data_IF_981937737461
#
_entry.id   IF_981937737461
#
_cell.length_a   1.000
_cell.length_b   1.000
_cell.length_c   1.000
_cell.angle_alpha   90.00
_cell.angle_beta   90.00
_cell.angle_gamma   90.00
#
_symmetry.space_group_name_H-M   'P 1'
#
loop_
_entity.id
_entity.type
_entity.pdbx_description
1 polymer ?
#
# COMPACT_ATOMS: atom_id res chain seq x y z
N UNK A 1 -14.08 9.76 -5.53
CA UNK A 1 -14.71 9.07 -5.43
C UNK A 1 -16.04 8.37 -5.87
N UNK A 2 -16.23 9.01 -7.12
CA UNK A 2 -17.62 8.30 -7.86
C UNK A 2 -16.46 6.88 -8.63
N UNK A 3 -15.40 7.38 -9.10
CA UNK A 3 -14.21 5.97 -9.88
C UNK A 3 -14.26 5.08 -9.40
N UNK A 4 -14.19 5.28 -7.78
CA UNK A 4 -14.01 4.47 -6.67
C UNK A 4 -15.06 2.94 -6.53
N UNK A 5 -16.28 3.99 -6.38
CA UNK A 5 -17.29 3.05 -6.54
C UNK A 5 -17.46 2.21 -7.52
N UNK A 6 -17.31 2.59 -8.61
CA UNK A 6 -17.15 2.34 -9.91
C UNK A 6 -15.97 0.72 -10.24
N UNK A 7 -14.84 0.87 -9.47
CA UNK A 7 -13.86 -0.52 -9.57
C UNK A 7 -15.00 -1.41 -8.63
N UNK A 8 -15.86 -1.28 -7.59
CA UNK A 8 -16.37 -2.16 -6.88
C UNK A 8 -17.35 -2.74 -7.68
N UNK A 9 -18.49 -2.00 -8.32
CA UNK A 9 -19.40 -2.51 -8.84
C UNK A 9 -18.87 -3.54 -10.00
N UNK A 10 -17.58 -3.07 -10.62
CA UNK A 10 -17.10 -4.27 -11.83
C UNK A 10 -16.55 -5.25 -11.27
N UNK A 11 -16.86 -5.43 -10.02
CA UNK A 11 -16.52 -7.01 -9.48
C UNK A 11 -17.84 -7.90 -9.44
N UNK A 12 -18.60 -6.34 -9.45
CA UNK A 12 -20.80 -7.36 -8.92
C UNK A 12 -20.60 -6.99 -7.73
N UNK A 13 -20.07 -6.31 -7.00
CA UNK A 13 -20.91 -5.78 -5.92
C UNK A 13 -21.30 -4.32 -6.06
N UNK A 14 -22.27 -4.27 -4.61
CA UNK A 14 -23.65 -3.59 -5.04
C UNK A 14 -22.96 -1.80 -4.89
N UNK A 15 -23.64 -0.89 -5.31
CA UNK A 15 -23.68 0.32 -5.62
C UNK A 15 -23.46 0.48 -4.49
N UNK A 16 -22.97 1.94 -3.70
CA UNK A 16 -22.85 2.68 -1.81
C UNK A 16 -24.35 2.97 -1.89
N UNK A 17 -24.95 3.29 -0.75
CA UNK A 17 -26.09 3.02 -0.16
C UNK A 17 -26.15 5.23 -0.32
N UNK A 18 -27.34 5.41 -0.72
CA UNK A 18 -27.80 6.48 -0.82
C UNK A 18 -27.59 8.06 0.75
N UNK A 19 -27.27 6.92 1.62
CA UNK A 19 -26.98 7.33 3.25
C UNK A 19 -26.05 7.56 3.09
N UNK A 20 -24.81 6.53 2.38
CA UNK A 20 -23.16 6.87 2.55
C UNK A 20 -23.06 8.12 1.84
N UNK A 21 -23.78 8.17 0.61
CA UNK A 21 -23.21 9.52 -0.16
C UNK A 21 -23.53 11.16 0.48
N UNK A 22 -24.87 10.96 1.49
CA UNK A 22 -25.40 11.68 2.18
C UNK A 22 -24.96 12.12 3.35
N UNK A 23 -24.16 10.88 4.20
CA UNK A 23 -24.28 11.14 5.51
C UNK A 23 -22.66 11.15 5.31
N UNK A 24 -22.00 10.63 4.47
CA UNK A 24 -20.31 10.47 4.54
C UNK A 24 -19.55 12.07 4.63
N UNK A 25 -18.41 11.82 5.69
CA UNK A 25 -17.53 13.16 5.26
C UNK A 25 -16.62 12.65 4.47
N UNK A 26 -16.11 13.93 3.10
CA UNK A 26 -15.40 13.87 1.84
C UNK A 26 -14.48 15.20 2.09
N UNK A 27 -14.99 16.22 2.27
CA UNK A 27 -13.90 17.13 2.84
C UNK A 27 -13.64 17.59 4.08
N UNK A 28 -12.66 18.54 4.12
CA UNK A 28 -12.11 19.06 5.39
C UNK A 28 -13.17 20.23 5.72
N UNK A 29 -14.27 20.09 6.81
CA UNK A 29 -15.13 21.11 7.19
C UNK A 29 -14.19 22.00 8.10
N UNK A 30 -13.90 21.48 8.82
CA UNK A 30 -13.22 22.75 10.21
C UNK A 30 -12.13 21.93 10.92
N UNK A 31 -11.20 23.05 10.81
CA UNK A 31 -9.55 22.82 11.61
C UNK A 31 -9.82 21.93 13.28
N UNK A 32 -10.54 21.18 13.62
CA UNK A 32 -10.64 20.30 14.66
C UNK A 32 -11.28 19.21 14.03
N UNK A 33 -11.83 18.83 12.53
CA UNK A 33 -11.90 17.65 12.46
C UNK A 33 -10.90 16.91 12.17
N UNK A 34 -11.08 15.46 12.77
CA UNK A 34 -9.55 14.55 12.70
C UNK A 34 -9.44 13.57 11.30
N UNK A 35 -8.53 14.13 10.32
CA UNK A 35 -8.76 13.47 9.10
C UNK A 35 -8.19 12.46 9.01
N UNK A 36 -8.35 11.13 10.16
CA UNK A 36 -8.10 10.00 9.82
C UNK A 36 -8.99 9.30 8.89
N UNK A 37 -8.34 9.12 7.52
CA UNK A 37 -9.60 7.81 6.89
C UNK A 37 -10.02 6.71 7.98
N UNK A 38 -11.57 6.88 7.86
CA UNK A 38 -11.94 5.61 9.06
C UNK A 38 -13.56 5.46 8.11
N UNK A 39 -14.19 4.15 7.81
CA UNK A 39 -15.19 3.14 7.85
C UNK A 39 -15.85 3.26 8.81
N UNK A 40 -17.01 3.45 9.44
CA UNK A 40 -17.77 3.16 10.16
C UNK A 40 -19.02 2.38 9.82
N UNK A 41 -19.51 1.91 10.24
CA UNK A 41 -21.33 0.87 10.45
C UNK A 41 -22.19 1.58 11.85
N UNK A 42 -23.15 2.22 11.26
CA UNK A 42 -23.98 2.44 12.40
C UNK A 42 -24.95 2.34 13.07
N UNK A 43 -25.16 0.80 12.75
CA UNK A 43 -25.89 -0.31 13.30
C UNK A 43 -27.47 -0.14 13.06
N UNK A 44 -27.33 1.03 12.02
CA UNK A 44 -28.79 0.93 11.38
C UNK A 44 -28.72 0.69 9.94
N UNK A 45 -30.12 -0.47 9.38
CA UNK A 45 -30.04 -0.15 8.27
C UNK A 45 -30.26 0.28 7.15
N UNK A 46 -28.81 0.44 6.23
CA UNK A 46 -28.53 0.93 4.93
C UNK A 46 -27.83 2.25 5.62
N UNK A 47 -27.33 2.38 6.78
CA UNK A 47 -26.51 3.61 7.73
C UNK A 47 -24.89 3.49 7.55
N UNK A 48 -23.97 4.07 6.91
CA UNK A 48 -22.61 3.35 6.31
C UNK A 48 -22.02 4.55 6.05
N UNK A 49 -21.16 4.82 6.64
CA UNK A 49 -20.27 6.15 6.75
C UNK A 49 -18.75 6.24 6.36
N UNK A 50 -18.40 7.09 5.69
CA UNK A 50 -17.04 7.90 5.62
C UNK A 50 -16.81 8.39 6.05
N UNK A 51 -15.59 8.61 6.90
CA UNK A 51 -14.99 9.80 7.37
C UNK A 51 -13.35 10.12 6.42
N UNK A 52 -13.07 11.05 5.41
CA UNK A 52 -12.34 10.85 4.75
C UNK A 52 -11.88 12.47 4.72
N UNK A 53 -10.80 12.80 4.68
CA UNK A 53 -10.71 14.57 3.99
C UNK A 53 -9.91 14.32 2.86
N UNK A 54 -10.90 14.64 1.56
CA UNK A 54 -10.53 14.45 0.18
C UNK A 54 -8.97 15.03 -0.16
N UNK A 55 -8.25 14.85 -0.33
CA UNK A 55 -7.02 15.40 -0.93
C UNK A 55 -6.65 14.83 -2.70
N UNK A 56 -6.21 15.05 -3.28
CA UNK A 56 -5.59 14.89 -4.68
C UNK A 56 -4.47 13.73 -5.09
N UNK A 57 -4.21 13.30 -3.17
CA UNK A 57 -2.34 12.47 -3.77
C UNK A 57 -2.83 11.06 -3.57
N UNK A 58 -1.61 10.23 -4.15
CA UNK A 58 -2.07 9.11 -4.69
C UNK A 58 -2.41 8.52 -3.16
N UNK A 59 -1.88 8.78 -1.97
CA UNK A 59 -1.98 8.11 -0.68
C UNK A 59 -3.66 8.55 -0.68
N UNK A 60 -3.98 9.50 -1.07
CA UNK A 60 -5.31 9.99 -0.92
C UNK A 60 -6.26 8.81 -1.51
N UNK A 61 -5.53 8.42 -2.81
CA UNK A 61 -6.38 7.47 -4.04
C UNK A 61 -6.64 6.15 -3.64
N UNK A 62 -5.61 6.04 -2.58
CA UNK A 62 -4.90 4.70 -1.42
C UNK A 62 -6.33 4.29 -0.33
N UNK A 63 -6.26 5.34 0.54
CA UNK A 63 -7.34 5.16 1.72
C UNK A 63 -8.77 5.93 1.06
N UNK A 64 -8.71 6.26 -0.07
CA UNK A 64 -10.87 6.31 -0.32
C UNK A 64 -10.66 4.47 -0.34
N UNK A 65 -9.84 4.19 -1.09
CA UNK A 65 -10.29 2.64 -1.86
C UNK A 65 -10.47 2.19 -0.88
N UNK A 66 -9.41 1.52 0.23
CA UNK A 66 -8.88 0.77 1.21
C UNK A 66 -10.80 1.07 1.81
N UNK A 67 -10.62 2.65 3.07
CA UNK A 67 -11.75 2.45 3.65
C UNK A 67 -13.34 2.50 2.86
N UNK A 68 -13.47 2.29 1.59
CA UNK A 68 -14.52 1.58 0.68
C UNK A 68 -14.72 0.25 0.93
N UNK A 69 -13.64 -0.37 0.83
CA UNK A 69 -13.44 -1.94 1.22
C UNK A 69 -14.23 -2.25 2.77
N UNK A 70 -13.99 -1.10 3.51
CA UNK A 70 -14.54 -1.59 4.39
C UNK A 70 -16.30 -1.72 4.59
N UNK A 71 -16.59 -0.48 4.22
CA UNK A 71 -17.83 -0.31 3.80
C UNK A 71 -19.05 -1.32 3.01
N UNK A 72 -18.07 -1.73 1.58
CA UNK A 72 -18.45 -3.30 1.11
C UNK A 72 -18.45 -4.34 1.98
N UNK A 73 -17.43 -4.23 3.02
CA UNK A 73 -17.99 -5.36 3.93
C UNK A 73 -18.88 -5.36 4.75
N UNK A 74 -19.12 -4.36 5.43
CA UNK A 74 -20.32 -3.87 6.09
C UNK A 74 -21.69 -3.87 5.45
N UNK A 75 -21.62 -3.66 4.74
CA UNK A 75 -22.84 -3.75 3.50
C UNK A 75 -23.40 -5.64 3.84
N UNK A 76 -22.10 -6.34 3.06
CA UNK A 76 -22.36 -7.41 3.15
C UNK A 76 -22.62 -8.44 4.43
N UNK A 77 -22.57 -8.10 5.48
CA UNK A 77 -22.65 -9.01 6.53
C UNK A 77 -23.79 -8.36 7.25
N UNK A 78 -24.48 -7.19 6.38
CA UNK A 78 -25.76 -6.44 7.03
C UNK A 78 -26.64 -7.18 8.00
N UNK A 79 -26.98 -8.07 6.87
CA UNK A 79 -28.35 -8.80 7.24
C UNK A 79 -27.91 -9.86 8.79
N UNK A 80 -26.86 -9.86 9.17
CA UNK A 80 -26.25 -10.51 11.03
C UNK A 80 -26.74 -9.57 11.58
N UNK A 81 -26.70 -10.46 13.21
CA UNK A 81 -27.25 -9.56 14.41
C UNK A 81 -25.78 -9.32 14.71
N UNK A 82 -26.38 -7.94 15.12
CA UNK A 82 -25.67 -6.50 15.83
C UNK A 82 -24.05 -7.66 16.12
N UNK A 83 -24.10 -8.36 16.85
CA UNK A 83 -22.89 -8.68 17.41
C UNK A 83 -21.91 -9.74 16.78
N UNK A 84 -22.27 -10.40 15.72
CA UNK A 84 -21.84 -10.61 14.58
C UNK A 84 -21.58 -10.04 13.32
N UNK A 85 -21.94 -8.59 13.32
CA UNK A 85 -21.55 -7.73 12.73
C UNK A 85 -20.29 -7.06 12.72
N UNK A 86 -19.17 -8.12 12.67
CA UNK A 86 -17.60 -7.85 12.81
C UNK A 86 -17.04 -9.04 12.62
N UNK A 87 -15.37 -8.61 11.70
CA UNK A 87 -14.81 -9.89 11.62
C UNK A 87 -13.60 -9.56 12.75
N UNK A 88 -12.72 -10.43 12.72
CA UNK A 88 -11.45 -10.40 12.97
C UNK A 88 -10.86 -9.06 12.32
N UNK A 89 -10.49 -7.90 13.33
CA UNK A 89 -9.89 -6.51 12.41
C UNK A 89 -8.86 -6.84 11.31
N UNK A 90 -7.89 -8.18 11.09
CA UNK A 90 -7.05 -8.76 10.39
C UNK A 90 -8.03 -8.78 9.43
N UNK A 91 -9.30 -9.21 9.10
CA UNK A 91 -9.69 -9.78 7.99
C UNK A 91 -10.41 -8.47 7.37
N UNK A 92 -11.11 -7.31 7.82
CA UNK A 92 -11.07 -6.11 7.69
C UNK A 92 -10.18 -5.14 6.54
N UNK A 93 -8.70 -5.64 7.58
CA UNK A 93 -7.64 -4.69 7.01
C UNK A 93 -7.53 -5.29 5.44
N UNK A 94 -7.66 -6.73 5.48
CA UNK A 94 -7.23 -7.53 4.43
C UNK A 94 -8.05 -7.40 2.83
N UNK A 95 -9.57 -7.30 3.42
CA UNK A 95 -10.08 -6.77 2.06
C UNK A 95 -9.95 -5.42 1.36
N UNK A 96 -9.68 -4.30 2.05
CA UNK A 96 -9.35 -2.67 1.67
C UNK A 96 -8.11 -2.64 0.91
N UNK A 97 -6.94 -3.61 2.05
CA UNK A 97 -5.16 -3.75 1.24
C UNK A 97 -5.34 -4.77 0.04
N UNK A 98 -6.38 -5.89 -0.22
CA UNK A 98 -6.27 -7.16 -1.26
C UNK A 98 -6.86 -5.98 -2.57
N UNK A 99 -8.19 -5.46 -2.29
CA UNK A 99 -8.39 -4.44 -3.54
C UNK A 99 -7.72 -3.80 -4.11
N UNK A 100 -6.86 -3.05 -3.03
CA UNK A 100 -5.69 -1.78 -3.91
C UNK A 100 -4.52 -2.48 -4.60
N UNK A 101 -4.39 -4.02 -4.43
CA UNK A 101 -3.31 -4.69 -5.49
C UNK A 101 -4.25 -4.49 -6.46
N UNK A 102 -5.49 -4.61 -6.79
CA UNK A 102 -6.13 -4.93 -8.62
C UNK A 102 -6.22 -3.54 -8.70
N UNK A 103 -6.44 -2.53 -8.06
CA UNK A 103 -6.62 -0.93 -8.29
C UNK A 103 -5.10 -0.79 -8.67
N UNK A 104 -4.20 -0.66 -7.80
CA UNK A 104 -3.24 0.13 -8.57
C UNK A 104 -2.06 -0.72 -9.54
N UNK A 105 -2.83 -1.63 -10.22
CA UNK A 105 -2.14 -2.37 -11.59
C UNK A 105 -1.69 -1.41 -12.57
N UNK A 106 -0.39 -1.25 -13.06
CA UNK A 106 -0.40 -0.52 -13.95
C UNK A 106 -1.48 -0.54 -15.59
N UNK A 107 -2.50 -1.19 -15.73
CA UNK A 107 -3.22 -1.73 -16.87
C UNK A 107 -4.08 -1.08 -16.30
N UNK A 108 -4.45 -0.63 -15.37
CA UNK A 108 -5.96 -0.60 -14.29
C UNK A 108 -5.82 1.18 -14.52
N UNK A 109 -4.48 1.46 -13.91
CA UNK A 109 -3.96 3.43 -13.32
C UNK A 109 -4.21 3.44 -15.08
N UNK A 110 -3.50 2.99 -16.39
CA UNK A 110 -3.46 3.32 -17.68
C UNK A 110 -5.40 3.41 -18.04
N UNK A 111 -6.18 2.88 -17.79
CA UNK A 111 -7.61 2.73 -18.42
C UNK A 111 -8.01 3.68 -17.81
N UNK A 112 -7.34 4.21 -16.34
CA UNK A 112 -8.22 5.36 -15.61
C UNK A 112 -7.38 6.73 -16.17
N UNK A 113 -6.83 7.15 -17.55
CA UNK A 113 -6.20 7.54 -17.82
C UNK A 113 -4.82 8.02 -16.85
N UNK A 114 -4.39 7.38 -15.52
CA UNK A 114 -4.03 8.08 -14.66
C UNK A 114 -1.83 8.10 -14.98
N UNK A 115 -2.00 7.24 -16.23
CA UNK A 115 -0.42 6.62 -16.36
C UNK A 115 -1.03 6.41 -17.93
N UNK A 116 0.51 6.64 -18.83
CA UNK A 116 1.02 6.70 -20.13
C UNK A 116 1.16 5.29 -21.15
N UNK A 117 1.16 4.87 -21.83
CA UNK A 117 1.28 3.76 -22.33
C UNK A 117 3.55 3.55 -22.36
N UNK A 118 3.41 4.70 -22.67
CA UNK A 118 5.25 4.95 -22.63
C UNK A 118 5.99 3.75 -21.36
N UNK A 119 5.14 4.43 -20.52
CA UNK A 119 5.68 3.94 -18.97
C UNK A 119 5.69 2.06 -18.75
N UNK A 120 4.27 1.71 -19.68
CA UNK A 120 4.17 -0.15 -19.48
C UNK A 120 5.13 -0.41 -20.38
N UNK A 121 5.71 -0.71 -20.90
CA UNK A 121 6.12 -1.33 -22.47
C UNK A 121 7.85 -0.30 -22.32
N UNK A 122 8.80 -0.39 -21.51
CA UNK A 122 9.85 -0.19 -21.58
C UNK A 122 10.37 -1.27 -23.01
N UNK A 123 10.91 -0.61 -23.92
CA UNK A 123 11.11 -1.24 -25.12
C UNK A 123 12.50 -1.92 -24.60
N UNK A 124 12.28 -3.61 -24.89
CA UNK A 124 13.83 -4.39 -24.00
C UNK A 124 14.99 -4.12 -25.51
N UNK A 125 15.60 -2.88 -25.34
CA UNK A 125 16.76 -2.55 -26.62
C UNK A 125 18.04 -3.04 -26.62
N UNK A 126 17.59 -4.81 -26.63
CA UNK A 126 18.82 -5.75 -26.17
C UNK A 126 18.29 -6.93 -26.73
N UNK A 127 17.88 -7.02 -27.98
CA UNK A 127 17.58 -7.70 -29.11
C UNK A 127 18.55 -6.87 -30.56
N UNK A 128 19.81 -8.17 -30.34
CA UNK A 128 20.34 -8.28 -32.05
C UNK A 128 19.28 -7.96 -33.17
N UNK A 129 19.48 -6.99 -34.22
CA UNK A 129 19.12 -7.14 -35.33
C UNK A 129 19.61 -8.42 -36.20
N UNK A 130 18.68 -8.94 -36.38
CA UNK A 130 18.59 -10.45 -37.35
C UNK A 130 16.83 -10.50 -37.88
N UNK A 131 16.56 -9.61 -38.82
CA UNK A 131 15.99 -9.50 -39.69
C UNK A 131 14.56 -10.46 -40.11
N UNK A 132 13.79 -9.12 -40.04
CA UNK A 132 12.62 -9.58 -40.71
C UNK A 132 11.55 -8.43 -41.42
N UNK A 133 11.42 -7.65 -42.74
CA UNK A 133 11.00 -7.03 -43.32
C UNK A 133 9.41 -6.36 -42.84
N UNK A 134 9.19 -5.62 -41.99
CA UNK A 134 7.95 -5.31 -41.49
C UNK A 134 8.11 -3.69 -40.88
N UNK A 135 9.41 -2.89 -41.25
CA UNK A 135 9.44 -1.46 -40.99
C UNK A 135 8.71 -0.32 -41.80
N UNK A 136 8.12 -0.19 -42.52
CA UNK A 136 6.90 0.28 -43.24
C UNK A 136 5.80 0.97 -42.33
N UNK A 137 5.17 -0.11 -41.78
CA UNK A 137 4.06 -0.05 -41.34
C UNK A 137 3.97 0.62 -40.13
N UNK A 138 5.01 0.27 -38.88
CA UNK A 138 5.08 0.81 -37.50
C UNK A 138 5.64 2.69 -38.02
N UNK A 139 6.05 2.53 -38.89
CA UNK A 139 6.66 4.18 -38.62
C UNK A 139 5.44 5.60 -39.17
N UNK A 140 4.42 4.95 -39.81
CA UNK A 140 3.63 5.45 -40.19
C UNK A 140 2.33 5.59 -39.14
N UNK A 141 2.48 4.56 -38.52
CA UNK A 141 1.36 4.65 -37.13
C UNK A 141 1.75 5.77 -36.26
N UNK A 142 2.89 5.82 -36.00
CA UNK A 142 3.68 6.49 -35.28
C UNK A 142 3.86 8.37 -35.92
N UNK A 143 3.40 8.46 -37.24
CA UNK A 143 3.63 9.96 -37.96
C UNK A 143 2.05 9.79 -37.50
N UNK A 144 1.10 8.98 -37.67
CA UNK A 144 -0.61 9.31 -37.71
C UNK A 144 -0.98 9.88 -36.28
N UNK A 145 0.16 9.38 -35.23
CA UNK A 145 -0.27 9.25 -33.80
C UNK A 145 0.25 10.46 -33.23
N UNK A 146 1.08 11.13 -34.23
CA UNK A 146 1.90 12.39 -33.81
C UNK A 146 1.37 13.63 -34.37
N UNK A 147 0.55 13.28 -35.47
CA UNK A 147 -0.22 14.82 -36.01
C UNK A 147 -1.64 14.80 -35.26
N UNK A 148 -2.11 13.25 -34.79
CA UNK A 148 -3.26 13.44 -33.57
C UNK A 148 -3.38 14.02 -32.97
N UNK A 149 -2.67 14.25 -32.10
CA UNK A 149 -1.82 14.82 -30.87
C UNK A 149 -1.75 15.97 -31.05
N UNK A 150 -1.12 16.60 -32.08
CA UNK A 150 -1.23 18.41 -32.42
C UNK A 150 -2.35 18.71 -32.91
N UNK A 151 -3.44 18.08 -33.26
CA UNK A 151 -4.46 18.47 -33.74
C UNK A 151 -5.76 18.65 -32.01
N UNK A 152 -5.53 18.09 -31.05
CA UNK A 152 -6.06 17.86 -30.16
C UNK A 152 -5.71 19.04 -29.34
N UNK A 153 -4.19 19.71 -29.20
CA UNK A 153 -3.54 20.70 -28.26
C UNK A 153 -4.13 22.06 -28.66
N UNK A 154 -5.09 22.25 -29.84
CA UNK A 154 -5.02 23.56 -30.12
C UNK A 154 -6.86 23.86 -29.34
N UNK A 155 -7.68 22.64 -29.23
CA UNK A 155 -8.40 22.96 -28.73
C UNK A 155 -9.27 22.50 -27.04
N UNK A 156 -7.98 22.41 -26.45
CA UNK A 156 -8.16 21.95 -24.89
C UNK A 156 -7.62 23.21 -24.22
N UNK A 157 -8.62 24.23 -23.48
CA UNK A 157 -8.14 25.57 -22.45
C UNK A 157 -8.03 24.32 -21.38
N UNK A 158 -7.04 24.15 -21.02
CA UNK A 158 -6.47 23.06 -19.87
C UNK A 158 -5.06 23.79 -19.32
N UNK A 159 -4.27 24.41 -18.60
CA UNK A 159 -3.35 24.90 -18.98
C UNK A 159 -2.48 25.10 -17.71
N UNK A 160 -3.26 24.42 -16.60
CA UNK A 160 -3.14 24.51 -14.80
C UNK A 160 -2.48 23.52 -14.70
N UNK A 161 -2.16 22.21 -14.55
CA UNK A 161 -1.29 20.93 -14.82
C UNK A 161 -0.30 20.68 -15.11
N UNK A 162 0.64 21.81 -16.05
CA UNK A 162 1.96 21.60 -16.05
C UNK A 162 2.83 22.59 -14.96
N UNK A 163 2.15 23.82 -14.63
CA UNK A 163 3.01 24.53 -14.21
C UNK A 163 3.35 24.02 -12.65
N UNK A 164 2.65 23.55 -11.84
CA UNK A 164 2.59 22.87 -10.62
C UNK A 164 3.50 21.78 -10.25
N UNK A 165 3.87 21.07 -11.38
CA UNK A 165 4.89 20.22 -11.76
C UNK A 165 6.72 20.36 -11.41
N UNK A 166 6.50 21.45 -12.19
CA UNK A 166 8.06 22.32 -12.77
C UNK A 166 8.51 23.20 -11.11
N UNK A 167 7.35 23.75 -10.71
CA UNK A 167 7.80 24.51 -9.67
C UNK A 167 8.39 23.69 -8.09
N UNK A 168 8.51 22.02 -8.31
CA UNK A 168 8.77 21.28 -7.06
C UNK A 168 10.20 21.42 -7.23
N UNK A 169 10.90 21.03 -8.60
CA UNK A 169 12.18 20.73 -8.82
C UNK A 169 13.04 21.97 -8.80
N UNK A 170 12.63 23.38 -8.60
CA UNK A 170 13.97 23.94 -8.01
C UNK A 170 14.26 24.63 -7.08
N UNK A 171 13.36 24.17 -5.91
CA UNK A 171 13.84 24.25 -4.39
C UNK A 171 14.43 23.20 -3.40
N UNK A 172 14.57 21.87 -3.68
CA UNK A 172 15.42 21.05 -3.24
C UNK A 172 16.60 21.01 -4.35
N UNK A 173 17.79 21.21 -4.05
CA UNK A 173 18.62 21.15 -4.94
C UNK A 173 19.52 20.42 -3.68
N UNK A 174 19.42 19.80 -3.09
CA UNK A 174 20.57 18.38 -1.95
C UNK A 174 20.87 17.29 -2.88
N UNK A 175 20.17 16.99 -3.96
CA UNK A 175 21.07 16.41 -4.98
C UNK A 175 21.68 16.69 -6.15
N UNK A 176 22.79 16.91 -6.33
CA UNK A 176 23.20 16.95 -6.92
C UNK A 176 23.33 15.66 -8.17
N UNK A 177 22.71 15.37 -9.17
CA UNK A 177 22.20 14.66 -10.08
C UNK A 177 23.23 14.58 -11.51
N UNK A 178 24.73 15.21 -11.21
CA UNK A 178 25.52 15.45 -12.18
C UNK A 178 26.48 14.18 -12.19
N UNK A 179 26.77 13.84 -10.94
CA UNK A 179 27.90 13.00 -10.56
C UNK A 179 27.74 11.16 -10.44
N UNK A 180 26.12 10.76 -11.01
CA UNK A 180 26.22 9.34 -11.12
C UNK A 180 25.48 8.68 -12.42
N UNK A 181 25.61 9.63 -13.22
CA UNK A 181 25.32 8.86 -14.88
C UNK A 181 26.37 8.75 -15.73
N UNK A 182 27.60 8.50 -15.21
CA UNK A 182 29.06 8.34 -16.25
C UNK A 182 29.21 6.67 -16.01
N UNK A 183 29.00 5.89 -15.40
CA UNK A 183 28.95 4.85 -14.44
C UNK A 183 27.93 3.77 -15.67
N UNK A 184 28.41 2.89 -16.33
CA UNK A 184 27.05 2.32 -17.56
C UNK A 184 26.35 1.64 -16.52
N UNK A 185 25.35 1.95 -15.78
CA UNK A 185 24.58 1.31 -15.08
C UNK A 185 24.17 0.14 -15.19
N UNK A 186 24.16 -1.11 -14.80
CA UNK A 186 23.91 -2.18 -15.70
C UNK A 186 22.06 -2.10 -14.99
N UNK A 187 21.56 -2.40 -16.04
CA UNK A 187 20.19 -2.28 -16.16
C UNK A 187 19.71 -3.53 -15.54
N UNK A 188 19.86 -3.24 -14.22
CA UNK A 188 19.43 -4.32 -12.66
C UNK A 188 17.89 -4.71 -12.96
N UNK A 189 17.11 -3.39 -13.50
CA UNK A 189 15.68 -3.67 -13.50
C UNK A 189 15.08 -4.18 -14.51
N UNK A 190 14.92 -4.92 -15.32
CA UNK A 190 14.72 -5.54 -16.85
C UNK A 190 12.92 -4.58 -17.31
N UNK A 191 12.10 -4.57 -16.27
CA UNK A 191 11.23 -3.78 -16.62
C UNK A 191 10.64 -3.23 -15.53
N UNK A 192 9.62 -2.42 -16.00
CA UNK A 192 8.89 -1.43 -15.05
C UNK A 192 8.00 -2.14 -13.98
N UNK A 193 7.71 -3.57 -13.97
CA UNK A 193 7.06 -4.40 -13.25
C UNK A 193 7.85 -5.04 -12.07
N UNK A 194 9.17 -5.05 -12.65
CA UNK A 194 10.13 -5.09 -11.49
C UNK A 194 10.17 -4.00 -10.43
N UNK A 195 10.31 -2.17 -10.89
CA UNK A 195 10.16 -1.05 -10.04
C UNK A 195 9.06 -1.21 -9.51
N UNK A 196 7.86 -1.41 -10.18
CA UNK A 196 6.68 -1.46 -9.02
C UNK A 196 6.66 -2.62 -7.95
N UNK A 197 6.93 -3.72 -8.12
CA UNK A 197 7.13 -5.03 -6.99
C UNK A 197 8.25 -4.27 -6.43
N UNK A 198 9.24 -3.58 -6.34
CA UNK A 198 10.17 -2.90 -5.46
C UNK A 198 9.59 -2.02 -4.72
N UNK A 199 8.77 -0.91 -5.50
CA UNK A 199 8.04 -0.32 -4.71
C UNK A 199 6.46 -0.01 -3.34
N UNK A 200 6.15 -1.81 -4.33
CA UNK A 200 5.34 -2.26 -3.17
C UNK A 200 5.81 -3.19 -1.99
N UNK A 201 6.88 -3.86 -2.76
CA UNK A 201 7.67 -4.62 -1.28
C UNK A 201 8.47 -3.40 -0.15
N UNK A 202 8.37 -2.77 -0.63
CA UNK A 202 9.57 -1.26 0.41
C UNK A 202 8.36 -0.70 1.15
N UNK A 203 6.50 -1.10 0.72
CA UNK A 203 5.49 -0.07 1.80
C UNK A 203 5.24 -1.83 2.59
N UNK A 204 5.30 -2.85 2.05
CA UNK A 204 4.60 -3.93 2.84
C UNK A 204 5.53 -4.89 3.64
N UNK A 205 6.98 -4.95 2.90
CA UNK A 205 7.78 -6.11 3.90
C UNK A 205 8.72 -5.57 4.76
N UNK A 206 9.22 -4.17 4.94
CA UNK A 206 8.97 -3.65 6.33
C UNK A 206 7.82 -3.32 7.22
N UNK A 207 7.11 -3.53 6.89
CA UNK A 207 5.78 -3.04 8.02
C UNK A 207 5.90 -4.52 8.62
N UNK A 208 6.07 -5.70 8.43
CA UNK A 208 5.31 -6.81 8.67
C UNK A 208 6.78 -6.65 10.69
N UNK A 209 7.85 -6.63 10.13
CA UNK A 209 8.92 -6.95 11.44
C UNK A 209 8.38 -5.11 12.63
N UNK A 210 7.68 -4.06 11.56
CA UNK A 210 7.31 -3.00 12.51
C UNK A 210 5.90 -3.79 13.25
N UNK A 211 5.74 -4.44 12.41
CA UNK A 211 4.25 -4.38 13.09
C UNK A 211 4.30 -5.56 14.47
N UNK A 212 4.96 -6.33 14.30
CA UNK A 212 5.15 -7.71 14.97
C UNK A 212 6.18 -6.92 16.41
N UNK A 213 6.90 -5.91 16.25
CA UNK A 213 8.08 -4.91 16.76
C UNK A 213 6.94 -4.34 17.88
N UNK A 214 6.06 -4.26 17.98
CA UNK A 214 4.70 -2.76 18.54
C UNK A 214 3.36 -3.78 19.06
N UNK A 215 3.02 -4.63 19.08
CA UNK A 215 2.66 -5.49 19.51
C UNK A 215 3.65 -6.34 20.47
N UNK A 216 4.65 -7.27 20.18
CA UNK A 216 5.42 -8.44 21.37
C UNK A 216 6.07 -7.43 22.04
N UNK A 217 6.27 -6.03 22.04
CA UNK A 217 6.03 -4.77 23.44
C UNK A 217 5.13 -4.82 24.07
N UNK A 218 4.25 -4.33 23.33
CA UNK A 218 2.47 -4.20 24.07
C UNK A 218 2.62 -5.56 25.37
N UNK A 219 2.53 -6.43 24.54
CA UNK A 219 2.19 -8.09 25.31
C UNK A 219 3.38 -7.99 26.50
N UNK A 220 4.41 -7.99 26.54
CA UNK A 220 5.69 -7.91 27.32
C UNK A 220 5.13 -6.65 28.48
N UNK A 221 4.57 -5.23 27.75
CA UNK A 221 4.47 -4.28 29.19
C UNK A 221 3.28 -4.91 29.85
N UNK A 222 2.03 -5.56 28.94
CA UNK A 222 1.03 -5.63 29.99
C UNK A 222 1.05 -7.13 30.88
N UNK A 223 1.87 -8.08 30.12
CA UNK A 223 2.38 -9.01 31.19
C UNK A 223 3.70 -8.47 32.60
N UNK A 224 4.14 -7.81 32.52
CA UNK A 224 4.84 -6.84 33.71
C UNK A 224 6.22 -7.17 33.62
N UNK A 225 6.67 -7.75 31.86
CA UNK A 225 7.87 -8.20 31.81
C UNK A 225 8.76 -7.35 31.50
N UNK A 226 8.31 -5.71 31.29
CA UNK A 226 8.97 -4.46 31.25
C UNK A 226 9.38 -3.49 32.16
N UNK A 227 10.47 -2.79 32.96
CA UNK A 227 10.36 -2.54 34.00
C UNK A 227 9.85 -0.89 33.59
N UNK A 228 9.20 -0.34 34.43
CA UNK A 228 8.96 1.14 34.48
C UNK A 228 10.15 2.13 34.32
N UNK A 229 11.46 1.06 34.23
CA UNK A 229 12.23 2.35 34.26
C UNK A 229 13.91 1.48 32.67
N UNK A 230 12.72 0.59 32.15
CA UNK A 230 13.93 0.30 30.75
C UNK A 230 12.84 0.28 29.84
N UNK A 231 11.84 1.30 29.96
CA UNK A 231 10.59 1.34 28.46
C UNK A 231 11.01 1.57 27.51
N UNK A 232 11.95 2.51 27.43
CA UNK A 232 12.76 2.94 25.89
C UNK A 232 13.82 1.96 25.55
N UNK A 233 14.55 1.53 26.42
CA UNK A 233 15.54 0.41 26.20
C UNK A 233 15.25 -0.65 25.56
N UNK A 234 14.51 -1.15 26.09
CA UNK A 234 13.60 -2.08 25.44
C UNK A 234 12.81 -2.04 24.49
N UNK A 235 12.11 -0.98 23.97
CA UNK A 235 11.73 -0.51 22.43
C UNK A 235 12.70 -0.72 21.27
N UNK A 236 14.15 0.18 22.06
CA UNK A 236 15.06 0.35 20.89
C UNK A 236 15.83 -1.07 20.33
N UNK A 237 15.94 -2.02 21.86
CA UNK A 237 16.97 -3.61 21.65
C UNK A 237 15.79 -4.04 21.17
N UNK A 238 14.63 -4.26 20.99
CA UNK A 238 13.68 -5.02 20.13
C UNK A 238 13.77 -4.42 18.66
N UNK A 239 13.44 -2.94 18.50
CA UNK A 239 13.40 -2.48 17.27
C UNK A 239 14.96 -2.94 16.06
N UNK A 240 16.04 -3.21 17.32
CA UNK A 240 17.38 -3.38 16.46
C UNK A 240 17.28 -5.04 16.17
N UNK A 241 16.35 -6.11 16.85
CA UNK A 241 16.33 -6.94 17.14
C UNK A 241 15.44 -7.77 15.67
N UNK A 242 14.33 -7.20 15.99
CA UNK A 242 12.84 -6.92 14.78
C UNK A 242 13.90 -7.05 13.09
N UNK A 243 13.72 -5.33 13.27
CA UNK A 243 14.24 -4.68 12.12
C UNK A 243 15.70 -4.16 11.58
N UNK A 244 16.80 -4.07 12.54
CA UNK A 244 18.27 -3.85 12.38
C UNK A 244 17.92 -2.41 12.31
N UNK A 245 17.29 -1.40 13.30
CA UNK A 245 17.01 0.13 13.34
C UNK A 245 17.64 0.41 14.24
N UNK A 246 18.41 1.01 14.22
CA UNK A 246 19.30 2.12 15.59
C UNK A 246 18.77 3.64 15.69
N UNK A 247 18.32 4.07 16.79
CA UNK A 247 18.11 5.93 17.05
C UNK A 247 19.06 6.62 16.66
N UNK A 248 18.66 7.53 15.71
CA UNK A 248 20.06 8.45 15.46
C UNK A 248 20.81 9.34 16.31
N UNK A 249 19.93 8.78 17.48
CA UNK A 249 20.98 10.07 18.81
C UNK A 249 20.88 8.82 19.83
N UNK A 250 21.21 8.89 21.04
CA UNK A 250 21.25 8.40 22.29
C UNK A 250 19.75 9.21 22.80
N UNK A 251 19.72 7.78 23.37
CA UNK A 251 17.88 8.02 23.69
C UNK A 251 17.99 7.02 25.06
N UNK A 252 17.64 7.97 26.42
CA UNK A 252 17.86 7.73 27.27
C UNK A 252 16.14 7.53 27.49
N UNK A 253 15.25 7.01 29.24
CA UNK A 253 14.32 6.72 29.84
C UNK A 253 13.44 7.75 29.85
N UNK A 254 14.12 8.96 29.48
CA UNK A 254 13.31 10.53 30.10
C UNK A 254 12.38 10.56 28.54
N UNK A 255 12.31 9.71 27.72
CA UNK A 255 11.76 9.28 26.38
C UNK A 255 10.74 8.29 25.98
N UNK A 256 9.66 8.26 25.30
CA UNK A 256 8.95 7.09 25.23
C UNK A 256 8.21 7.43 24.02
N UNK A 257 9.41 6.48 23.22
CA UNK A 257 9.46 6.53 21.77
C UNK A 257 8.15 5.87 21.02
N UNK A 258 7.82 4.58 21.80
CA UNK A 258 6.84 3.83 20.97
C UNK A 258 5.38 4.46 21.51
N UNK A 259 5.43 5.55 22.22
CA UNK A 259 4.20 6.29 22.49
C UNK A 259 3.97 7.24 21.28
N UNK A 260 4.85 7.74 20.28
CA UNK A 260 5.01 9.08 19.44
C UNK A 260 4.25 8.06 18.57
N UNK A 261 4.03 6.84 18.41
CA UNK A 261 3.47 5.52 17.22
C UNK A 261 1.92 5.80 17.56
N UNK A 262 0.98 6.44 16.80
CA UNK A 262 -0.43 6.81 17.07
C UNK A 262 -1.54 5.55 17.75
N UNK A 263 -1.11 4.66 17.47
CA UNK A 263 -2.00 3.10 17.57
C UNK A 263 -1.75 2.46 18.68
N UNK A 264 -0.67 3.32 19.72
CA UNK A 264 -0.41 3.01 21.19
C UNK A 264 -0.90 4.09 21.83
N UNK A 265 -1.01 5.24 21.86
CA UNK A 265 -1.79 5.89 22.75
C UNK A 265 -3.30 5.85 22.53
N UNK A 266 -4.21 5.50 21.24
CA UNK A 266 -5.20 5.33 20.79
C UNK A 266 -5.58 3.67 21.14
N UNK A 267 -4.67 3.00 21.70
CA UNK A 267 -5.10 1.76 22.40
C UNK A 267 -5.61 0.73 21.30
N UNK A 268 -4.80 1.15 19.82
CA UNK A 268 -5.44 0.11 18.77
C UNK A 268 -4.48 -0.96 18.30
N UNK A 269 -5.06 -2.47 18.78
CA UNK A 269 -4.40 -3.47 18.24
C UNK A 269 -3.13 -3.53 16.93
N UNK A 270 -1.98 -3.92 16.58
CA UNK A 270 -1.49 -3.57 15.77
C UNK A 270 -1.52 -4.71 14.32
N UNK A 271 -1.26 -6.11 15.68
CA UNK A 271 -1.45 -7.31 14.74
C UNK A 271 -1.78 -7.61 14.15
N UNK A 272 -3.35 -7.09 14.01
CA UNK A 272 -4.31 -7.56 13.27
C UNK A 272 -4.38 -6.26 11.87
N UNK A 273 -3.67 -5.46 11.76
CA UNK A 273 -3.52 -4.40 10.76
C UNK A 273 -2.37 -4.63 9.73
N UNK A 274 -1.59 -5.37 10.08
CA UNK A 274 -0.12 -5.40 9.05
C UNK A 274 0.04 -7.15 8.73
N UNK A 275 -0.69 -8.03 9.76
CA UNK A 275 0.25 -9.50 9.86
C UNK A 275 -1.28 -10.18 9.20
N UNK A 276 -2.15 -10.06 9.12
CA UNK A 276 -2.58 -11.07 8.20
C UNK A 276 -3.80 -10.76 7.34
N UNK A 277 -2.82 -9.86 6.48
CA UNK A 277 -3.52 -9.17 4.98
C UNK A 277 -3.72 -10.58 3.96
N UNK A 278 -4.36 -11.16 3.91
CA UNK A 278 -4.82 -11.95 2.96
C UNK A 278 -6.38 -12.55 2.78
N UNK A 279 -6.34 -12.53 1.51
CA UNK A 279 -8.30 -13.20 1.25
C UNK A 279 -9.01 -12.38 0.74
N UNK A 280 -9.85 -12.50 -0.32
CA UNK A 280 -11.06 -12.12 -0.71
C UNK A 280 -11.54 -12.78 -1.80
N UNK A 281 -13.06 -13.76 -1.20
CA UNK A 281 -14.02 -12.99 -2.55
C UNK A 281 -15.15 -13.97 -1.82
N UNK A 282 -15.17 -14.69 -1.03
CA UNK A 282 -16.41 -15.84 -0.48
C UNK A 282 -17.08 -15.61 0.94
N UNK A 283 -16.62 -14.57 1.57
CA UNK A 283 -16.87 -14.26 3.26
C UNK A 283 -17.47 -13.18 3.37
N UNK A 284 -18.21 -12.67 2.54
CA UNK A 284 -18.56 -10.86 2.75
C UNK A 284 -19.66 -11.45 3.84
N UNK A 285 -20.55 -12.12 3.45
CA UNK A 285 -21.70 -12.25 3.74
C UNK A 285 -21.60 -13.09 4.87
N UNK A 286 -20.41 -13.64 5.72
CA UNK A 286 -20.68 -14.68 6.89
C UNK A 286 -20.46 -13.94 8.43
N UNK A 287 -19.72 -12.88 8.45
CA UNK A 287 -19.39 -11.79 9.81
C UNK A 287 -18.44 -13.04 10.69
N UNK A 288 -18.58 -12.61 11.93
CA UNK A 288 -18.55 -13.53 12.49
C UNK A 288 -19.09 -14.66 13.00
N UNK A 289 -19.83 -15.53 12.45
CA UNK A 289 -20.55 -16.39 12.35
C UNK A 289 -19.71 -18.16 12.83
N UNK A 290 -18.83 -17.45 11.80
CA UNK A 290 -17.62 -18.70 11.85
C UNK A 290 -16.15 -18.17 11.63
N UNK A 291 -15.70 -19.76 12.71
CA UNK A 291 -14.53 -19.09 12.83
C UNK A 291 -13.40 -18.87 11.89
N UNK A 292 -12.24 -18.06 12.12
CA UNK A 292 -11.35 -18.09 11.13
C UNK A 292 -10.91 -19.18 10.57
N UNK A 293 -10.39 -20.37 11.39
CA UNK A 293 -9.98 -21.81 10.69
C UNK A 293 -10.76 -22.56 9.82
N UNK A 294 -12.57 -22.14 9.51
CA UNK A 294 -13.26 -22.55 9.10
C UNK A 294 -13.22 -21.54 8.09
N UNK A 295 -13.20 -20.26 7.88
CA UNK A 295 -12.81 -19.70 6.52
C UNK A 295 -11.83 -19.70 5.61
N UNK A 296 -10.76 -19.88 6.65
CA UNK A 296 -9.51 -19.78 5.46
C UNK A 296 -9.42 -21.10 4.37
N UNK A 297 -9.92 -22.20 5.05
CA UNK A 297 -10.04 -23.69 3.72
C UNK A 297 -11.36 -23.17 2.73
N UNK A 298 -12.11 -22.35 2.99
CA UNK A 298 -13.09 -22.18 1.57
C UNK A 298 -12.71 -20.97 0.96
N UNK A 299 -11.57 -19.99 1.29
CA UNK A 299 -10.86 -19.58 0.21
C UNK A 299 -10.02 -19.05 -0.26
N UNK A 300 -8.86 -20.37 0.15
CA UNK A 300 -7.61 -21.04 -0.32
C UNK A 300 -7.31 -22.44 -0.14
N UNK A 301 -8.31 -22.99 0.33
CA UNK A 301 -8.11 -24.36 0.46
C UNK A 301 -7.25 -24.68 1.44
N UNK A 302 -6.42 -23.71 2.32
CA UNK A 302 -5.40 -23.71 3.53
C UNK A 302 -6.34 -23.79 4.89
N UNK A 303 -6.33 -24.49 5.78
CA UNK A 303 -7.12 -24.27 7.09
C UNK A 303 -5.69 -23.12 8.20
N UNK A 304 -4.68 -23.05 7.36
CA UNK A 304 -3.52 -21.78 8.17
C UNK A 304 -3.21 -20.73 8.00
N UNK A 305 -2.73 -20.06 8.57
CA UNK A 305 -2.42 -18.58 7.53
C UNK A 305 -1.29 -18.73 7.48
N UNK A 306 -0.64 -18.13 6.07
CA UNK A 306 0.25 -19.12 4.89
C UNK A 306 1.10 -17.96 4.28
N UNK A 307 2.26 -17.72 4.35
CA UNK A 307 2.95 -16.93 3.97
C UNK A 307 3.56 -17.29 2.32
N UNK A 308 3.11 -18.36 2.16
CA UNK A 308 3.64 -19.27 0.55
C UNK A 308 3.02 -18.16 -0.44
N UNK A 309 1.67 -17.42 -0.27
CA UNK A 309 1.55 -16.51 -1.34
C UNK A 309 2.53 -15.30 -1.02
N UNK A 310 2.50 -14.79 0.01
CA UNK A 310 3.58 -13.77 0.02
C UNK A 310 5.14 -14.01 -0.89
N UNK A 311 5.40 -15.06 -0.36
CA UNK A 311 6.68 -15.62 -0.88
C UNK A 311 6.59 -15.53 -2.72
N UNK A 312 5.54 -16.43 -2.89
CA UNK A 312 5.40 -16.69 -4.52
C UNK A 312 5.44 -15.24 -5.26
N UNK A 313 4.50 -14.08 -4.36
CA UNK A 313 4.30 -12.68 -5.56
C UNK A 313 5.38 -12.28 -5.41
N UNK A 314 6.49 -12.21 -4.16
CA UNK A 314 7.67 -11.49 -4.25
C UNK A 314 8.71 -12.17 -4.50
N UNK A 315 9.02 -13.44 -5.28
CA UNK A 315 9.89 -13.99 -6.29
C UNK A 315 10.42 -13.95 -6.91
N UNK A 316 10.24 -13.34 -8.08
CA UNK A 316 11.13 -12.27 -8.91
C UNK A 316 11.73 -11.41 -8.00
N UNK A 317 11.33 -10.23 -7.51
CA UNK A 317 12.12 -9.57 -6.61
C UNK A 317 13.09 -10.26 -6.16
N UNK A 318 13.15 -10.88 -5.07
CA UNK A 318 13.90 -11.71 -4.25
C UNK A 318 15.17 -12.73 -5.00
N UNK A 319 15.09 -12.72 -6.39
CA UNK A 319 15.81 -13.41 -7.10
C UNK A 319 16.82 -12.07 -8.00
N UNK A 320 15.97 -11.18 -8.38
CA UNK A 320 16.93 -9.76 -8.15
C UNK A 320 17.81 -9.19 -7.42
N UNK A 321 17.15 -8.92 -6.13
CA UNK A 321 17.72 -8.78 -5.37
C UNK A 321 18.75 -9.59 -4.33
N UNK A 322 18.83 -10.58 -4.80
CA UNK A 322 19.96 -11.83 -4.07
C UNK A 322 20.86 -11.96 -5.40
N UNK A 323 20.61 -11.27 -6.42
CA UNK A 323 22.00 -11.19 -7.37
C UNK A 323 22.36 -10.35 -7.35
N UNK A 324 21.90 -9.11 -6.61
CA UNK A 324 22.68 -7.64 -6.34
C UNK A 324 23.65 -7.98 -5.32
N UNK A 325 23.21 -9.05 -4.18
CA UNK A 325 23.53 -9.01 -2.76
C UNK A 325 25.13 -9.75 -2.78
N UNK A 326 24.90 -10.65 -4.28
CA UNK A 326 26.12 -11.47 -4.43
C UNK A 326 26.85 -10.90 -5.08
N UNK A 327 26.48 -10.06 -6.06
CA UNK A 327 27.66 -9.12 -7.01
C UNK A 327 28.26 -7.97 -6.31
N UNK A 328 27.50 -7.50 -5.41
CA UNK A 328 28.34 -6.27 -4.46
C UNK A 328 28.51 -6.55 -2.89
N UNK A 329 29.08 -8.16 -2.70
CA UNK A 329 29.15 -8.71 -1.70
C UNK A 329 28.59 -7.88 -0.28
N UNK A 330 26.87 -7.86 -0.61
CA UNK A 330 26.53 -7.16 0.60
C UNK A 330 26.30 -7.94 1.71
N UNK A 331 27.00 -7.93 2.59
CA UNK A 331 26.47 -8.63 4.52
C UNK A 331 25.35 -8.91 4.13
N UNK A 332 24.07 -9.51 4.76
CA UNK A 332 22.86 -9.87 4.94
C UNK A 332 22.43 -10.31 6.38
N UNK A 333 21.60 -9.46 6.99
CA UNK A 333 21.56 -9.29 8.50
C UNK A 333 22.39 -7.71 9.20
N UNK A 334 22.39 -7.84 10.66
CA UNK A 334 23.26 -7.01 11.28
C UNK A 334 23.84 -7.97 12.52
N UNK A 335 24.71 -7.23 13.05
CA UNK A 335 25.49 -8.06 14.09
C UNK A 335 25.15 -7.24 15.68
N UNK A 336 25.39 -7.95 16.63
CA UNK A 336 25.88 -7.49 17.94
C UNK A 336 26.23 -5.94 18.26
N UNK A 337 27.76 -6.40 17.23
CA UNK A 337 28.34 -5.26 17.32
C UNK A 337 28.00 -3.99 17.16
N UNK A 338 27.33 -3.41 16.00
CA UNK A 338 26.11 -2.41 16.00
C UNK A 338 25.42 -2.42 16.94
N UNK A 339 25.31 -2.88 18.48
CA UNK A 339 24.42 -2.40 19.47
C UNK A 339 25.18 -0.98 20.31
N UNK A 340 26.35 -0.55 19.62
CA UNK A 340 26.94 0.49 20.70
C UNK A 340 27.22 1.66 19.66
N UNK A 341 26.86 2.28 18.60
CA UNK A 341 27.16 3.68 17.73
C UNK A 341 26.37 4.27 18.59
#
# INVERSE_FOLDING_TARGET
>A
EKRAEDFYQSFGLPAMTDAFWRKSVFTKGNKNTRCHGAAADMFKDGDFRLLYCSGTTKEDFYVLHHEMGHIQYYMAYEKQPALFRQANTAFHESIGDAIMYGVMTPQHLHRLGLINDSLLYIPNTNQDPKGSKDETESKNLNKEIYNGYNKRKENDKYTGFEEEFNQVNESQNVFNEANYLNDPKPNIFETTDDILMLKQALNKIPQIPFSLLIDEYRWKYFEGGISSLDTNKVFWQMAMELQGVAPTTKRGEEYFDIGAKFHVPDNTPYISINYLKAFAKQQCSVGKMSEIRYLTPSTTGESHISSSSLQRYYRPLYNILMKLVQKYDIPIGWSEDDRQS
#
